data_IF_655060852152
#
_entry.id   IF_655060852152
#
_cell.length_a   1.000
_cell.length_b   1.000
_cell.length_c   1.000
_cell.angle_alpha   90.00
_cell.angle_beta   90.00
_cell.angle_gamma   90.00
#
_symmetry.space_group_name_H-M   'P 1'
#
loop_
_entity.id
_entity.type
_entity.pdbx_description
1 polymer ?
#
# COMPACT_ATOMS: atom_id res chain seq x y z
N UNK A 1 -5.44 -6.29 -6.32
CA UNK A 1 -5.29 -5.80 -7.36
C UNK A 1 -4.02 -7.09 -7.85
N UNK A 2 -4.34 -7.66 -8.86
CA UNK A 2 -3.66 -8.54 -9.88
C UNK A 2 -2.62 -8.10 -10.75
N UNK A 3 -1.16 -7.73 -11.60
CA UNK A 3 -0.64 -6.97 -12.55
C UNK A 3 -1.33 -6.42 -13.84
N UNK A 4 -2.14 -8.16 -13.93
CA UNK A 4 -3.00 -7.81 -15.33
C UNK A 4 -4.34 -6.79 -15.31
N UNK A 5 -5.20 -6.92 -13.79
CA UNK A 5 -6.31 -5.74 -13.58
C UNK A 5 -5.48 -4.06 -13.73
N UNK A 6 -4.43 -4.11 -13.09
CA UNK A 6 -3.64 -3.04 -12.49
C UNK A 6 -3.21 -2.14 -14.43
N UNK A 7 -3.11 -3.14 -15.04
CA UNK A 7 -2.57 -3.04 -16.81
C UNK A 7 -3.80 -2.85 -17.50
N UNK A 8 -5.12 -3.40 -17.09
CA UNK A 8 -6.36 -2.85 -17.54
C UNK A 8 -6.95 -2.10 -17.08
N UNK A 9 -6.88 -1.77 -16.00
CA UNK A 9 -7.41 -0.50 -15.14
C UNK A 9 -6.76 1.15 -15.20
N UNK A 10 -5.58 0.88 -15.13
CA UNK A 10 -5.04 2.42 -15.40
C UNK A 10 -3.74 2.09 -16.63
N UNK A 11 -4.19 3.23 -17.30
CA UNK A 11 -3.05 3.87 -18.44
C UNK A 11 -1.28 3.40 -18.14
N UNK A 12 -1.05 3.10 -17.19
CA UNK A 12 0.05 3.14 -16.92
C UNK A 12 0.88 1.81 -17.87
N UNK A 13 0.42 1.12 -19.00
CA UNK A 13 1.38 0.05 -19.35
C UNK A 13 1.35 -1.08 -18.39
N UNK A 14 2.45 -2.06 -19.07
CA UNK A 14 2.84 -3.02 -18.32
C UNK A 14 3.29 -2.84 -16.87
N UNK A 15 3.34 -3.91 -16.37
CA UNK A 15 3.47 -3.38 -14.62
C UNK A 15 4.65 -4.08 -14.61
N UNK A 16 6.21 -3.65 -14.44
CA UNK A 16 7.25 -4.12 -14.52
C UNK A 16 7.72 -4.42 -13.35
N UNK A 17 7.67 -3.78 -12.20
CA UNK A 17 7.85 -4.30 -10.66
C UNK A 17 6.92 -3.98 -9.47
N UNK A 18 6.54 -4.79 -8.29
CA UNK A 18 5.44 -4.58 -7.02
C UNK A 18 6.49 -4.31 -6.29
N UNK A 19 5.93 -2.90 -5.37
CA UNK A 19 7.09 -3.08 -4.12
C UNK A 19 5.66 -3.41 -3.01
N UNK A 20 6.29 -4.03 -2.34
CA UNK A 20 5.66 -4.60 -1.01
C UNK A 20 5.58 -3.94 0.59
N UNK A 21 5.73 -4.39 1.52
CA UNK A 21 6.25 -4.11 3.04
C UNK A 21 7.51 -5.21 3.03
N UNK A 22 8.22 -4.89 3.98
CA UNK A 22 9.33 -6.25 4.20
C UNK A 22 8.95 -6.90 4.35
N UNK A 23 9.61 -8.40 3.71
CA UNK A 23 8.87 -9.93 4.48
C UNK A 23 9.12 -10.30 5.80
N UNK A 24 10.10 -10.16 6.57
CA UNK A 24 10.30 -10.29 7.51
C UNK A 24 9.03 -9.50 8.80
N UNK A 25 8.68 -8.35 8.19
CA UNK A 25 7.30 -7.74 8.97
C UNK A 25 6.19 -8.25 8.72
N UNK A 26 5.94 -8.60 7.64
CA UNK A 26 4.88 -9.66 7.04
C UNK A 26 4.80 -10.84 7.97
N UNK A 27 6.01 -11.83 7.79
CA UNK A 27 5.94 -12.43 8.43
C UNK A 27 5.92 -12.58 10.50
N UNK A 28 6.45 -11.25 11.06
CA UNK A 28 6.25 -11.42 12.42
C UNK A 28 5.27 -10.70 12.89
N UNK A 29 3.92 -10.08 11.96
CA UNK A 29 2.31 -9.72 11.89
C UNK A 29 1.98 -10.81 11.89
N UNK A 30 1.82 -11.70 10.59
CA UNK A 30 1.27 -13.14 11.24
C UNK A 30 1.23 -13.49 12.29
N UNK A 31 2.81 -14.39 12.67
CA UNK A 31 3.07 -14.82 13.67
C UNK A 31 2.23 -14.19 15.17
N UNK A 32 2.79 -13.09 15.14
CA UNK A 32 2.31 -12.07 16.18
C UNK A 32 0.42 -12.24 16.28
N UNK A 33 0.16 -12.26 15.54
CA UNK A 33 -1.68 -12.23 14.57
C UNK A 33 -1.83 -13.62 15.44
N UNK A 34 -1.45 -14.23 14.69
CA UNK A 34 -1.85 -16.76 15.23
C UNK A 34 -1.77 -16.55 16.89
N UNK A 35 -0.95 -15.75 17.39
CA UNK A 35 -0.53 -16.08 18.66
C UNK A 35 -2.10 -15.31 19.47
N UNK A 36 -1.49 -14.06 18.91
CA UNK A 36 -3.05 -13.26 19.57
C UNK A 36 -4.47 -13.80 19.43
N UNK A 37 -4.97 -14.67 18.38
CA UNK A 37 -6.00 -14.97 17.47
C UNK A 37 -6.29 -16.68 19.05
N UNK A 38 -4.87 -17.11 19.09
CA UNK A 38 -4.55 -18.30 19.95
C UNK A 38 -4.98 -17.94 21.34
N UNK A 39 -4.83 -17.42 21.68
CA UNK A 39 -4.58 -16.58 23.21
C UNK A 39 -6.27 -16.07 23.53
N UNK A 40 -7.23 -15.31 22.75
CA UNK A 40 -8.39 -15.06 22.67
C UNK A 40 -9.10 -15.98 22.56
N UNK A 41 -8.82 -17.45 21.95
CA UNK A 41 -9.74 -18.18 22.02
C UNK A 41 -9.55 -18.77 23.26
N UNK A 42 -8.52 -19.30 23.38
CA UNK A 42 -8.12 -20.38 24.77
C UNK A 42 -8.45 -19.57 25.96
N UNK A 43 -8.77 -18.01 26.32
CA UNK A 43 -9.18 -16.98 27.08
C UNK A 43 -10.18 -16.75 27.15
N UNK A 44 -11.35 -17.00 26.36
CA UNK A 44 -12.31 -16.49 25.78
C UNK A 44 -13.17 -16.57 27.39
N UNK A 45 -13.41 -15.48 27.68
CA UNK A 45 -14.88 -15.35 29.02
C UNK A 45 -15.93 -16.29 28.74
N UNK A 46 -16.14 -16.82 29.64
CA UNK A 46 -17.47 -17.84 29.98
C UNK A 46 -18.97 -17.00 29.56
N UNK A 47 -18.85 -15.60 29.91
CA UNK A 47 -19.63 -14.78 29.41
C UNK A 47 -19.65 -14.38 28.09
N UNK A 48 -21.67 -14.47 27.84
CA UNK A 48 -21.70 -14.94 26.32
C UNK A 48 -21.53 -13.80 25.45
N UNK A 49 -21.68 -12.19 26.25
CA UNK A 49 -21.10 -10.72 25.44
C UNK A 49 -20.17 -11.11 25.11
N UNK A 50 -18.51 -11.03 26.16
CA UNK A 50 -17.22 -10.75 26.05
C UNK A 50 -16.64 -12.22 25.33
N UNK A 51 -17.22 -13.11 24.85
CA UNK A 51 -16.83 -14.19 24.21
C UNK A 51 -17.33 -13.83 22.90
N UNK A 52 -18.37 -13.00 22.35
CA UNK A 52 -18.67 -12.96 21.00
C UNK A 52 -17.81 -11.71 20.86
N UNK A 53 -17.25 -10.53 21.89
CA UNK A 53 -16.45 -9.75 21.47
C UNK A 53 -15.02 -10.60 20.99
N UNK A 54 -14.58 -11.19 21.86
CA UNK A 54 -13.36 -12.04 21.62
C UNK A 54 -13.20 -12.54 20.25
N UNK A 55 -14.24 -12.86 19.61
CA UNK A 55 -14.20 -13.63 18.41
C UNK A 55 -14.28 -12.61 17.06
N UNK A 56 -15.36 -11.52 17.61
CA UNK A 56 -15.00 -10.24 16.77
C UNK A 56 -13.65 -9.69 16.56
N UNK A 57 -13.07 -9.83 17.41
CA UNK A 57 -11.76 -9.21 17.65
C UNK A 57 -10.65 -10.52 16.37
N UNK A 58 -10.95 -11.89 16.62
CA UNK A 58 -10.37 -12.57 16.21
C UNK A 58 -10.82 -12.60 14.68
N UNK A 59 -11.41 -12.10 14.17
CA UNK A 59 -11.90 -11.63 12.69
C UNK A 59 -11.27 -10.83 12.47
N UNK A 60 -11.26 -9.62 13.05
CA UNK A 60 -10.49 -7.94 13.13
C UNK A 60 -9.23 -8.59 12.36
N UNK A 61 -8.57 -9.23 13.49
CA UNK A 61 -7.20 -9.51 13.21
C UNK A 61 -6.75 -10.66 12.19
N UNK A 62 -7.63 -11.68 11.63
CA UNK A 62 -7.42 -12.64 10.44
C UNK A 62 -7.45 -11.33 9.08
N UNK A 63 -8.27 -10.51 9.05
CA UNK A 63 -8.45 -9.79 8.08
C UNK A 63 -7.18 -8.43 8.16
N UNK A 64 -7.19 -8.21 9.27
CA UNK A 64 -5.83 -7.00 9.16
C UNK A 64 -4.39 -8.09 8.61
N UNK A 65 -4.07 -9.28 9.28
CA UNK A 65 -3.30 -10.07 8.67
C UNK A 65 -3.53 -10.47 7.09
N UNK A 66 -4.50 -10.65 6.35
CA UNK A 66 -4.79 -10.34 5.08
C UNK A 66 -4.23 -9.25 4.10
N UNK A 67 -4.19 -8.20 5.11
CA UNK A 67 -3.56 -6.55 4.49
C UNK A 67 -2.35 -6.64 4.29
N UNK A 68 -1.40 -7.55 5.05
CA UNK A 68 -0.14 -7.52 5.63
C UNK A 68 0.68 -7.68 4.39
N UNK A 69 0.21 -8.46 3.39
CA UNK A 69 0.55 -8.78 1.58
C UNK A 69 0.29 -7.62 0.93
N UNK A 70 -0.72 -6.73 1.29
CA UNK A 70 -0.77 -5.57 0.09
C UNK A 70 0.46 -5.02 -0.51
N UNK A 71 -0.09 -4.54 -1.77
CA UNK A 71 0.96 -4.07 -2.80
C UNK A 71 1.01 -2.76 -2.70
N UNK A 72 2.07 -2.16 -2.12
CA UNK A 72 2.28 -0.55 -1.79
C UNK A 72 1.99 0.43 -2.95
N UNK A 73 2.86 0.03 -4.42
CA UNK A 73 3.15 0.44 -5.40
C UNK A 73 3.15 -0.39 -6.63
N UNK A 74 3.02 -0.16 -7.63
CA UNK A 74 3.22 -1.13 -9.00
C UNK A 74 3.63 0.11 -9.77
N UNK A 75 5.08 -0.22 -10.23
CA UNK A 75 6.28 0.17 -11.18
C UNK A 75 5.78 0.05 -12.89
N UNK A 76 4.66 0.81 -13.60
CA UNK A 76 4.17 0.25 -14.69
C UNK A 76 5.57 0.91 -15.83
N UNK A 77 4.95 1.09 -16.94
CA UNK A 77 5.71 1.92 -17.59
C UNK A 77 6.15 2.61 -18.31
N UNK A 78 4.60 3.63 -17.68
CA UNK A 78 4.23 5.27 -17.79
C UNK A 78 4.13 5.93 -16.90
N UNK A 79 4.63 4.69 -15.40
CA UNK A 79 4.21 5.84 -14.16
C UNK A 79 4.16 4.77 -12.72
N UNK A 80 3.54 5.23 -12.00
CA UNK A 80 2.87 4.37 -10.72
C UNK A 80 1.70 4.16 -10.49
N UNK A 81 1.72 3.24 -10.21
CA UNK A 81 -0.15 2.98 -9.49
C UNK A 81 0.14 2.81 -8.18
N UNK A 82 -0.09 4.00 -6.93
CA UNK A 82 0.29 4.19 -5.92
C UNK A 82 -1.19 3.61 -4.84
N UNK A 83 -0.94 3.21 -3.75
CA UNK A 83 -2.04 2.80 -2.66
C UNK A 83 -1.89 4.04 -2.01
N UNK A 84 -2.68 4.80 -2.10
CA UNK A 84 -3.31 6.16 -1.00
C UNK A 84 -3.41 5.98 0.13
N UNK A 85 -2.53 6.65 1.27
CA UNK A 85 -3.08 5.90 2.75
C UNK A 85 -4.08 6.62 3.26
N UNK A 86 -5.00 6.28 4.14
CA UNK A 86 -6.10 6.73 4.18
C UNK A 86 -6.21 8.00 5.55
N UNK A 87 -6.78 9.15 4.99
CA UNK A 87 -6.29 10.35 6.05
C UNK A 87 -7.01 10.22 7.22
N UNK A 88 -8.47 10.12 7.05
CA UNK A 88 -10.04 9.98 8.26
C UNK A 88 -9.82 8.57 9.02
N UNK A 89 -10.49 8.62 9.69
CA UNK A 89 -10.99 7.40 10.26
C UNK A 89 -12.36 6.96 8.89
N UNK A 90 -12.95 7.59 8.35
CA UNK A 90 -13.93 7.04 7.34
C UNK A 90 -13.50 6.79 6.37
N UNK A 91 -12.14 7.01 5.19
CA UNK A 91 -11.25 6.53 4.52
C UNK A 91 -10.86 5.44 5.46
N UNK A 92 -10.52 5.05 6.57
CA UNK A 92 -10.02 3.94 6.53
C UNK A 92 -10.99 2.68 6.86
N UNK A 93 -12.35 3.28 7.52
CA UNK A 93 -13.29 2.35 7.22
C UNK A 93 -13.52 1.74 5.84
N UNK A 94 -13.69 2.86 4.95
CA UNK A 94 -14.08 3.12 3.22
C UNK A 94 -12.66 1.62 2.73
N UNK A 95 -11.72 1.85 2.84
CA UNK A 95 -10.06 1.74 2.46
C UNK A 95 -10.30 0.10 2.39
N UNK A 96 -10.95 -0.36 3.56
CA UNK A 96 -10.84 -1.83 4.20
C UNK A 96 -11.82 -2.49 3.75
N UNK A 97 -13.01 -1.84 3.26
CA UNK A 97 -14.09 -2.44 2.38
C UNK A 97 -13.57 -2.31 0.95
N UNK A 98 -13.27 -1.13 0.13
CA UNK A 98 -13.29 -1.03 -1.32
C UNK A 98 -11.99 -0.67 -1.60
N UNK A 99 -10.90 -2.09 -0.63
CA UNK A 99 -9.26 -1.79 -1.06
C UNK A 99 -9.04 -1.52 -2.52
N UNK A 100 -9.31 -1.30 -3.87
CA UNK A 100 -8.81 -1.09 -4.99
C UNK A 100 -9.62 0.19 -5.76
N UNK A 101 -10.61 0.59 -4.58
CA UNK A 101 -10.78 2.21 -4.80
C UNK A 101 -9.46 2.99 -4.49
N UNK A 102 -8.76 2.57 -3.81
CA UNK A 102 -7.64 3.67 -2.89
C UNK A 102 -6.41 3.42 -3.81
N UNK A 103 -6.01 2.88 -5.29
CA UNK A 103 -5.15 3.05 -5.82
C UNK A 103 -5.38 4.42 -6.66
N UNK A 104 -4.59 4.98 -6.85
CA UNK A 104 -3.93 6.69 -7.81
C UNK A 104 -2.80 5.68 -8.91
N UNK A 105 -3.06 6.39 -10.20
CA UNK A 105 -1.92 6.36 -11.24
C UNK A 105 -1.38 8.04 -11.35
N UNK A 106 -0.26 8.39 -11.16
CA UNK A 106 0.74 8.82 -11.27
C UNK A 106 1.58 8.65 -12.64
N UNK A 107 1.49 9.73 -13.66
CA UNK A 107 2.21 9.03 -14.59
C UNK A 107 3.75 10.09 -14.26
N UNK A 108 5.18 9.57 -14.78
CA UNK A 108 5.76 9.74 -14.11
C UNK A 108 6.23 10.98 -14.77
N UNK A 109 5.85 11.74 -15.74
CA UNK A 109 6.20 13.19 -16.25
C UNK A 109 5.78 14.05 -15.25
N UNK A 110 4.76 13.59 -14.29
CA UNK A 110 3.90 14.86 -13.27
C UNK A 110 4.99 14.46 -12.02
N UNK A 111 5.58 13.37 -12.40
CA UNK A 111 6.53 13.18 -10.36
C UNK A 111 7.45 14.03 -10.51
N UNK A 112 7.37 14.81 -9.29
CA UNK A 112 8.74 15.72 -8.83
C UNK A 112 9.49 14.70 -8.04
N UNK A 113 9.43 13.75 -7.55
CA UNK A 113 10.23 12.81 -6.36
C UNK A 113 9.42 12.43 -5.05
N UNK A 114 9.88 11.56 -4.20
CA UNK A 114 9.54 11.25 -2.59
C UNK A 114 10.16 12.19 -1.93
N UNK A 115 9.19 12.56 -0.91
CA UNK A 115 10.03 13.10 0.18
C UNK A 115 11.10 12.17 0.99
N UNK A 116 11.92 12.95 1.60
CA UNK A 116 13.16 11.96 2.58
C UNK A 116 12.42 10.86 3.93
N UNK A 117 11.57 10.75 4.10
CA UNK A 117 11.16 10.45 5.03
C UNK A 117 9.80 8.85 4.26
N UNK A 118 9.67 9.57 2.73
CA UNK A 118 9.05 8.09 2.10
C UNK A 118 7.92 8.12 2.40
N UNK A 119 6.93 8.94 2.90
CA UNK A 119 5.48 9.16 2.89
C UNK A 119 4.38 9.81 2.35
N UNK A 120 5.52 10.62 1.42
CA UNK A 120 4.26 10.84 0.30
C UNK A 120 5.02 11.50 -0.82
N UNK A 121 4.69 11.36 -2.72
CA UNK A 121 4.73 11.28 -3.25
C UNK A 121 4.85 12.61 -4.05
N UNK A 122 5.71 13.79 -4.18
CA UNK A 122 5.27 15.06 -4.99
C UNK A 122 4.97 14.69 -6.33
N UNK A 123 4.01 15.47 -6.94
CA UNK A 123 3.74 15.29 -8.63
C UNK A 123 2.86 16.85 -8.91
N UNK A 124 3.24 17.05 -9.72
CA UNK A 124 2.66 18.58 -11.03
C UNK A 124 1.74 18.21 -11.36
N UNK A 125 0.17 19.08 -11.04
CA UNK A 125 -0.67 19.01 -11.84
C UNK A 125 -0.51 19.20 -13.43
N UNK A 126 -1.69 19.56 -13.85
CA UNK A 126 -1.88 20.18 -15.27
C UNK A 126 -1.67 22.01 -15.34
N UNK A 127 -1.74 22.29 -14.02
CA UNK A 127 -1.89 23.73 -13.85
C UNK A 127 -0.36 23.99 -13.44
N UNK A 128 0.26 23.25 -12.89
CA UNK A 128 2.07 23.85 -12.88
C UNK A 128 2.04 23.80 -11.05
N UNK A 129 0.46 23.67 -10.44
CA UNK A 129 0.53 23.42 -9.03
C UNK A 129 1.28 22.39 -9.04
N UNK A 130 2.17 21.97 -7.31
CA UNK A 130 2.56 20.84 -6.66
C UNK A 130 1.47 20.26 -5.69
N UNK A 131 0.89 18.77 -6.26
CA UNK A 131 -0.02 18.04 -5.33
C UNK A 131 0.73 16.87 -4.34
N UNK A 132 0.50 16.51 -3.11
CA UNK A 132 1.60 15.54 -2.94
C UNK A 132 0.16 14.10 -2.52
N UNK A 133 1.04 12.91 -3.05
CA UNK A 133 -0.40 12.36 -2.86
C UNK A 133 0.46 11.44 -1.74
N UNK A 134 -0.13 11.38 -0.62
CA UNK A 134 -0.03 10.12 0.62
C UNK A 134 -0.15 9.03 0.49
N UNK A 135 1.25 8.33 1.06
CA UNK A 135 1.47 7.26 0.60
C UNK A 135 2.58 6.73 2.06
N UNK A 136 2.91 5.11 2.51
CA UNK A 136 3.41 4.93 3.11
C UNK A 136 4.58 3.88 2.45
N UNK A 137 5.56 4.03 2.09
CA UNK A 137 6.63 3.44 2.24
C UNK A 137 7.73 3.29 3.18
N UNK A 138 8.08 3.67 4.34
CA UNK A 138 8.64 3.67 5.39
C UNK A 138 9.13 1.89 5.54
N UNK A 139 8.24 1.30 5.53
CA UNK A 139 8.66 -0.33 5.36
C UNK A 139 8.59 -0.96 4.42
N UNK A 140 8.92 -0.21 3.50
CA UNK A 140 9.35 -1.03 1.88
C UNK A 140 10.83 -1.23 1.94
N UNK A 141 11.18 -2.53 1.16
CA UNK A 141 12.96 -2.47 1.23
C UNK A 141 13.39 -1.67 0.27
N UNK A 142 14.87 -1.26 1.45
CA UNK A 142 15.35 -0.28 1.07
C UNK A 142 15.79 -0.25 -0.58
N UNK A 143 15.79 -1.72 -1.30
CA UNK A 143 16.19 -1.93 -2.95
C UNK A 143 15.18 -1.62 -3.42
N UNK A 144 13.95 -1.83 -3.14
CA UNK A 144 13.17 -0.78 -3.69
C UNK A 144 12.64 -0.18 -3.58
N UNK A 145 12.99 1.27 -2.91
CA UNK A 145 13.07 2.45 -2.59
C UNK A 145 14.39 2.61 -3.99
N UNK A 146 15.22 2.21 -3.75
CA UNK A 146 16.33 2.54 -5.17
C UNK A 146 15.62 2.91 -6.38
N UNK A 147 14.86 1.32 -6.35
CA UNK A 147 14.01 0.73 -7.79
C UNK A 147 12.91 1.84 -8.35
N UNK A 148 12.67 2.22 -7.27
CA UNK A 148 11.23 3.48 -7.56
C UNK A 148 12.00 4.95 -7.78
N UNK A 149 13.32 5.08 -7.37
CA UNK A 149 13.71 6.42 -8.17
C UNK A 149 14.78 6.27 -9.19
N UNK A 150 15.12 5.12 -9.78
CA UNK A 150 16.00 4.77 -10.49
C UNK A 150 14.78 4.75 -11.66
N UNK A 151 13.46 4.29 -11.67
CA UNK A 151 12.38 4.13 -12.46
C UNK A 151 12.23 5.85 -13.54
N UNK A 152 11.62 6.29 -12.20
CA UNK A 152 12.04 8.54 -12.39
C UNK A 152 12.97 8.80 -13.47
N UNK A 153 14.63 8.44 -12.68
CA UNK A 153 15.58 8.95 -13.25
C UNK A 153 15.21 8.25 -14.75
N UNK A 154 15.09 6.84 -14.79
CA UNK A 154 15.66 6.51 -16.54
C UNK A 154 14.05 6.93 -17.37
N UNK A 155 13.38 7.08 -16.69
CA UNK A 155 12.19 7.58 -17.56
C UNK A 155 12.22 9.30 -18.24
N UNK A 156 13.62 10.08 -17.33
CA UNK A 156 13.60 11.54 -17.19
C UNK A 156 14.39 11.48 -18.46
N UNK A 157 15.80 10.48 -18.32
CA UNK A 157 16.84 10.21 -19.04
C UNK A 157 16.44 10.07 -20.71
N UNK A 158 15.13 8.95 -20.89
CA UNK A 158 14.67 9.14 -21.98
C UNK A 158 13.74 9.56 -22.81
N UNK A 159 13.76 10.82 -21.86
CA UNK A 159 12.52 11.75 -22.95
C UNK A 159 13.09 13.15 -22.54
N UNK A 160 14.05 13.52 -22.04
CA UNK A 160 14.83 14.85 -22.64
C UNK A 160 15.56 14.44 -23.54
N UNK A 161 15.64 13.24 -24.17
CA UNK A 161 16.81 13.85 -25.98
C UNK A 161 15.76 13.63 -26.48
#
# INVERSE_FOLDING_TARGET
MTKQEVSERFSGGRVKHMVTTYKAVQWIGRILGILTCVALIKWAPHDVGNRILCYALVVCLLWWMNGLDMVLVYICEKGFVIKQRPTTLRDYFWSAIHLDDYYLYVPFDTVVGFTPDWKELQAVNNHGGIYVVPLDLQLAPYKDKIRLQAAIKHYRDTHNE
#
